data_IF_947568658956
#
_entry.id   IF_947568658956
#
_cell.length_a   1.000
_cell.length_b   1.000
_cell.length_c   1.000
_cell.angle_alpha   90.00
_cell.angle_beta   90.00
_cell.angle_gamma   90.00
#
_symmetry.space_group_name_H-M   'P 1'
#
loop_
_entity.id
_entity.type
_entity.pdbx_description
1 polymer ?
#
# COMPACT_ATOMS: atom_id res chain seq x y z
N UNK A 1 27.49 -27.32 36.40
CA UNK A 1 28.18 -27.81 35.56
C UNK A 1 26.96 -29.10 34.62
N UNK A 2 26.52 -28.69 33.39
CA UNK A 2 25.74 -29.17 32.34
C UNK A 2 25.32 -28.26 31.67
N UNK A 3 25.91 -28.29 30.79
CA UNK A 3 25.57 -27.31 29.23
C UNK A 3 24.80 -28.64 28.07
N UNK A 4 23.65 -27.96 27.92
CA UNK A 4 22.80 -28.18 27.12
C UNK A 4 22.33 -27.38 25.87
N UNK A 5 23.86 -27.53 24.71
CA UNK A 5 23.31 -27.12 23.65
C UNK A 5 22.31 -27.54 22.63
N UNK A 6 21.30 -26.82 22.87
CA UNK A 6 19.87 -27.38 21.57
C UNK A 6 20.48 -26.80 20.37
N UNK A 7 20.48 -27.18 19.52
CA UNK A 7 21.28 -26.42 17.89
C UNK A 7 19.63 -25.74 17.37
N UNK A 8 19.64 -24.67 17.16
CA UNK A 8 18.66 -24.22 16.50
C UNK A 8 18.87 -24.67 14.71
N UNK A 9 17.64 -25.16 14.29
CA UNK A 9 18.04 -25.50 12.39
C UNK A 9 18.49 -24.37 11.77
N UNK A 10 18.95 -24.08 11.27
CA UNK A 10 19.61 -22.56 10.31
C UNK A 10 18.43 -22.74 9.15
N UNK A 11 18.50 -21.68 9.01
CA UNK A 11 17.53 -20.92 8.23
C UNK A 11 18.34 -20.47 6.86
N UNK A 12 18.38 -20.35 5.58
CA UNK A 12 18.96 -20.30 4.82
C UNK A 12 19.56 -18.96 4.26
N UNK A 13 20.92 -18.77 4.19
CA UNK A 13 21.62 -17.42 4.48
C UNK A 13 21.02 -16.69 3.10
N UNK A 14 20.17 -15.45 3.73
CA UNK A 14 20.08 -14.33 2.70
C UNK A 14 20.69 -13.14 3.66
N UNK A 15 21.44 -12.83 3.21
CA UNK A 15 22.46 -11.74 3.97
C UNK A 15 21.90 -10.39 4.06
N UNK A 16 21.41 -10.23 5.51
CA UNK A 16 20.97 -9.09 6.16
C UNK A 16 20.35 -9.09 7.16
N UNK A 17 20.60 -10.18 7.90
CA UNK A 17 19.65 -10.07 9.51
C UNK A 17 21.50 -10.62 10.46
N UNK A 18 21.71 -9.35 11.13
CA UNK A 18 22.43 -9.18 12.29
C UNK A 18 22.02 -8.70 13.34
N UNK A 19 21.31 -9.51 14.31
CA UNK A 19 20.76 -8.96 15.95
C UNK A 19 22.04 -8.71 16.86
N UNK A 20 22.82 -7.11 16.88
CA UNK A 20 22.92 -7.46 18.59
C UNK A 20 23.87 -5.89 18.47
N UNK A 21 23.48 -5.20 19.25
CA UNK A 21 24.23 -4.08 20.07
C UNK A 21 24.64 -2.67 19.50
N UNK A 22 23.65 -1.63 20.08
CA UNK A 22 24.56 -0.16 19.69
C UNK A 22 26.04 -0.28 19.63
N UNK A 23 26.34 -0.08 18.01
CA UNK A 23 27.65 0.31 17.50
C UNK A 23 27.48 -0.16 16.20
N UNK A 24 27.38 0.47 15.08
CA UNK A 24 27.74 0.38 14.31
C UNK A 24 27.22 0.95 12.78
N UNK A 25 27.95 1.26 12.01
CA UNK A 25 27.64 2.12 11.08
C UNK A 25 26.50 1.39 9.76
N UNK A 26 25.25 2.11 9.31
CA UNK A 26 24.83 1.71 8.00
C UNK A 26 25.46 1.31 7.18
N UNK A 27 25.54 -0.10 6.86
CA UNK A 27 26.43 -0.84 5.58
C UNK A 27 25.16 -0.42 4.02
N UNK A 28 25.72 0.20 3.34
CA UNK A 28 25.22 0.49 2.60
C UNK A 28 23.87 -0.24 1.90
N UNK A 29 22.33 -0.39 2.21
CA UNK A 29 21.58 -0.66 1.78
C UNK A 29 21.44 0.00 0.22
N UNK A 30 21.93 -0.98 -0.76
CA UNK A 30 21.77 -0.70 -2.09
C UNK A 30 19.93 -0.43 -2.62
N UNK A 31 19.83 0.62 -3.24
CA UNK A 31 18.38 0.76 -2.92
C UNK A 31 17.66 -0.01 -4.38
N UNK A 32 16.57 -0.98 -3.68
CA UNK A 32 15.69 -2.01 -4.05
C UNK A 32 14.99 -1.05 -5.20
N UNK A 33 15.57 -1.58 -6.65
CA UNK A 33 15.09 -0.94 -7.92
C UNK A 33 14.08 -1.67 -8.37
N UNK A 34 12.54 -1.58 -8.93
CA UNK A 34 11.49 -2.02 -9.77
C UNK A 34 12.09 -3.34 -10.37
N UNK A 35 13.43 -3.77 -11.13
CA UNK A 35 13.73 -4.99 -11.41
C UNK A 35 13.84 -5.90 -10.26
N UNK A 36 13.58 -5.67 -9.18
CA UNK A 36 13.90 -6.63 -7.98
C UNK A 36 12.65 -7.61 -7.65
N UNK A 37 11.12 -6.79 -8.17
CA UNK A 37 10.08 -7.67 -7.98
C UNK A 37 9.24 -8.50 -9.15
N UNK A 38 8.58 -9.53 -8.35
CA UNK A 38 7.80 -10.01 -9.09
C UNK A 38 6.87 -9.35 -10.09
N UNK A 39 6.84 -10.10 -11.56
CA UNK A 39 5.42 -9.26 -11.92
C UNK A 39 4.44 -9.53 -11.28
N UNK A 40 3.21 -8.70 -11.17
CA UNK A 40 2.10 -9.25 -10.49
C UNK A 40 1.28 -10.23 -11.48
N UNK A 41 0.74 -10.72 -11.34
CA UNK A 41 -0.14 -12.18 -12.19
C UNK A 41 -1.72 -11.80 -12.07
N UNK A 42 -2.69 -12.05 -13.00
CA UNK A 42 -4.10 -12.08 -12.48
C UNK A 42 -3.93 -12.87 -11.46
N UNK A 43 -3.74 -13.65 -10.82
CA UNK A 43 -3.94 -14.98 -9.46
C UNK A 43 -3.87 -13.68 -8.54
N UNK A 44 -2.84 -12.98 -8.11
CA UNK A 44 -2.13 -12.20 -7.61
C UNK A 44 -3.18 -11.27 -6.98
N UNK A 45 -3.58 -10.65 -8.39
CA UNK A 45 -4.73 -9.70 -7.91
C UNK A 45 -5.94 -9.77 -7.47
N UNK A 46 -6.49 -11.39 -7.33
CA UNK A 46 -7.59 -11.84 -7.42
C UNK A 46 -7.27 -12.55 -5.99
N UNK A 47 -6.39 -12.40 -5.30
CA UNK A 47 -5.92 -12.75 -3.83
C UNK A 47 -5.91 -11.58 -3.35
N UNK A 48 -5.56 -10.63 -3.63
CA UNK A 48 -5.13 -9.14 -2.46
C UNK A 48 -6.28 -8.68 -2.58
N UNK A 49 -7.51 -8.59 -3.57
CA UNK A 49 -8.87 -8.17 -3.69
C UNK A 49 -9.84 -9.07 -2.54
N UNK A 50 -9.81 -10.31 -2.56
CA UNK A 50 -10.03 -10.97 -1.35
C UNK A 50 -9.49 -10.51 -0.48
N UNK A 51 -8.14 -10.45 -0.02
CA UNK A 51 -7.75 -10.34 1.45
C UNK A 51 -8.12 -8.66 1.82
N UNK A 52 -8.47 -7.80 0.91
CA UNK A 52 -9.07 -6.71 1.35
C UNK A 52 -10.39 -6.78 1.29
N UNK A 53 -11.11 -7.56 0.94
CA UNK A 53 -12.38 -7.32 1.01
C UNK A 53 -12.96 -6.99 0.20
N UNK A 54 -12.30 -6.08 -1.14
CA UNK A 54 -12.88 -4.79 -2.40
C UNK A 54 -12.45 -4.97 -3.26
N UNK A 55 -12.45 -4.54 -4.81
CA UNK A 55 -11.60 -3.98 -5.59
C UNK A 55 -10.63 -3.39 -5.56
N UNK A 56 -9.38 -3.79 -6.18
CA UNK A 56 -8.27 -2.66 -6.08
C UNK A 56 -8.25 -1.70 -6.97
N UNK A 57 -8.66 -0.20 -6.42
CA UNK A 57 -8.37 1.20 -7.21
C UNK A 57 -7.05 1.34 -7.63
N UNK A 58 -6.39 0.90 -7.50
CA UNK A 58 -5.23 1.32 -8.41
C UNK A 58 -4.06 0.41 -9.35
N UNK A 59 -3.71 0.51 -10.07
CA UNK A 59 -2.44 -0.18 -11.42
C UNK A 59 -1.74 -0.93 -10.20
N UNK A 60 -1.75 -2.64 -10.12
CA UNK A 60 -0.44 -3.47 -9.52
C UNK A 60 -0.03 -3.38 -10.67
N UNK A 61 2.00 -3.27 -9.99
CA UNK A 61 2.86 -3.73 -11.43
C UNK A 61 3.34 -5.08 -10.75
N UNK A 62 3.71 -5.30 -9.38
CA UNK A 62 4.65 -6.43 -9.16
C UNK A 62 4.21 -6.62 -8.03
N UNK A 63 4.61 -7.74 -7.05
CA UNK A 63 4.40 -8.12 -5.41
C UNK A 63 5.73 -7.95 -4.87
N UNK A 64 5.85 -7.62 -4.22
CA UNK A 64 7.19 -7.41 -2.85
C UNK A 64 7.37 -7.97 -2.07
N UNK A 65 6.57 -8.66 -1.70
CA UNK A 65 6.83 -9.95 -0.52
C UNK A 65 5.73 -10.85 -1.08
N UNK A 66 5.86 -11.92 -0.79
CA UNK A 66 5.16 -13.45 -0.46
C UNK A 66 5.30 -14.05 0.68
N UNK A 67 4.42 -14.64 1.62
CA UNK A 67 4.37 -15.24 2.85
C UNK A 67 4.77 -16.81 2.26
N UNK A 68 4.87 -17.88 3.10
CA UNK A 68 4.97 -19.14 3.14
C UNK A 68 3.83 -19.65 2.30
N UNK A 69 2.57 -19.06 2.43
CA UNK A 69 1.60 -20.21 1.56
C UNK A 69 1.43 -19.35 0.45
N UNK A 70 2.56 -18.46 -0.23
CA UNK A 70 2.45 -17.68 -1.54
C UNK A 70 1.50 -16.96 -1.97
N UNK A 71 0.87 -16.41 -0.88
CA UNK A 71 0.09 -15.37 -0.68
C UNK A 71 0.99 -13.88 -0.62
N UNK A 72 0.24 -12.90 -1.79
CA UNK A 72 0.73 -11.69 -1.78
C UNK A 72 1.04 -10.97 0.14
N UNK A 73 1.72 -10.44 0.24
CA UNK A 73 1.72 -9.39 1.58
C UNK A 73 1.94 -8.35 1.28
N UNK A 74 2.61 -8.02 0.38
CA UNK A 74 3.15 -6.44 -0.05
C UNK A 74 3.30 -6.22 -1.64
N UNK A 75 1.85 -5.71 -2.60
CA UNK A 75 1.75 -5.56 -3.36
C UNK A 75 2.79 -4.26 -3.74
N UNK A 76 2.90 -3.93 -5.00
CA UNK A 76 4.12 -2.85 -5.57
C UNK A 76 2.74 -2.19 -6.54
N UNK A 77 2.38 -0.66 -6.77
CA UNK A 77 1.34 0.37 -7.01
C UNK A 77 2.03 1.00 -7.62
N UNK A 78 1.45 1.36 -8.97
CA UNK A 78 1.58 2.63 -10.13
C UNK A 78 1.03 3.75 -9.26
N UNK A 79 1.98 4.51 -9.64
CA UNK A 79 1.61 5.84 -8.59
C UNK A 79 0.51 6.98 -9.47
N UNK A 80 -0.16 6.18 -10.52
CA UNK A 80 -1.34 6.91 -11.26
C UNK A 80 -2.59 6.41 -11.48
N UNK A 81 -3.78 7.09 -11.03
CA UNK A 81 -4.93 6.63 -11.01
C UNK A 81 -5.76 7.31 -11.72
N UNK A 82 -6.50 6.74 -12.47
CA UNK A 82 -8.25 7.73 -12.78
C UNK A 82 -8.98 8.06 -12.08
N UNK A 83 -8.96 9.27 -11.12
CA UNK A 83 -9.51 10.10 -10.84
C UNK A 83 -11.06 9.58 -11.15
N UNK A 84 -12.03 8.62 -10.08
CA UNK A 84 -13.32 8.83 -10.10
C UNK A 84 -13.95 10.46 -10.62
N UNK A 85 -14.16 10.57 -12.14
CA UNK A 85 -15.02 12.05 -12.46
C UNK A 85 -15.83 11.96 -11.12
N UNK A 86 -16.01 13.67 -10.56
CA UNK A 86 -17.17 14.48 -9.98
C UNK A 86 -18.17 13.69 -10.39
N UNK A 87 -18.64 12.33 -10.40
CA UNK A 87 -20.11 12.36 -10.77
C UNK A 87 -21.27 13.34 -9.94
N UNK A 88 -21.56 14.36 -10.82
CA UNK A 88 -22.53 14.65 -10.35
C UNK A 88 -24.09 13.84 -10.65
N UNK A 89 -23.81 13.29 -8.75
CA UNK A 89 -25.29 12.84 -8.40
C UNK A 89 -26.40 13.10 -9.44
N UNK A 90 -27.80 12.75 -9.68
CA UNK A 90 -28.50 13.16 -10.28
C UNK A 90 -29.15 13.86 -9.24
N UNK A 91 -29.28 15.26 -9.47
CA UNK A 91 -29.65 15.92 -8.57
C UNK A 91 -31.19 15.53 -8.10
N UNK A 92 -31.07 15.06 -6.65
CA UNK A 92 -32.87 14.77 -6.08
C UNK A 92 -33.18 16.31 -6.14
N UNK A 93 -33.98 16.52 -6.93
CA UNK A 93 -35.04 17.69 -7.36
C UNK A 93 -36.05 17.40 -5.99
N UNK A 94 -36.04 18.06 -4.85
CA UNK A 94 -36.97 17.95 -3.68
C UNK A 94 -37.38 19.52 -3.46
N UNK A 95 -38.88 19.01 -4.29
CA UNK A 95 -39.35 20.29 -4.25
C UNK A 95 -39.84 20.62 -4.99
N UNK A 96 -41.97 20.59 -4.87
CA UNK A 96 -42.51 21.26 -5.93
C UNK A 96 -42.65 22.32 -6.23
N UNK A 97 -41.86 22.84 -7.15
CA UNK A 97 -42.03 24.42 -7.71
C UNK A 97 -40.43 24.16 -8.29
N UNK A 98 -40.56 24.20 -9.66
CA UNK A 98 -39.26 24.46 -10.20
C UNK A 98 -39.42 25.53 -11.64
N UNK A 99 -39.71 26.56 -11.49
CA UNK A 99 -39.37 27.64 -12.76
C UNK A 99 -38.55 27.07 -13.34
N UNK A 100 -38.44 26.24 -14.56
CA UNK A 100 -37.50 26.70 -15.38
C UNK A 100 -37.51 27.65 -16.04
N UNK A 101 -36.97 28.92 -15.88
CA UNK A 101 -36.32 30.40 -16.75
C UNK A 101 -35.13 30.89 -15.78
N UNK A 102 -34.01 30.34 -16.18
CA UNK A 102 -32.92 31.40 -16.02
C UNK A 102 -31.37 30.57 -16.88
N UNK A 103 -31.18 31.11 -18.01
CA UNK A 103 -30.39 30.93 -18.24
C UNK A 103 -28.83 31.01 -17.58
N UNK A 104 -28.48 29.96 -17.86
CA UNK A 104 -26.61 29.79 -17.56
C UNK A 104 -26.04 29.33 -18.43
N UNK A 105 -25.27 30.25 -19.23
CA UNK A 105 -24.92 29.67 -20.65
C UNK A 105 -23.84 28.37 -20.10
N UNK A 106 -24.15 27.36 -20.93
CA UNK A 106 -23.14 25.99 -20.82
C UNK A 106 -21.84 26.29 -21.37
N UNK A 107 -20.57 26.69 -20.61
CA UNK A 107 -19.20 27.12 -20.69
C UNK A 107 -19.06 25.43 -20.93
N UNK A 108 -19.10 25.40 -22.61
CA UNK A 108 -18.43 23.89 -23.08
C UNK A 108 -16.98 23.85 -23.24
N UNK A 109 -16.38 24.86 -22.64
CA UNK A 109 -14.65 24.54 -22.02
C UNK A 109 -14.41 23.74 -21.08
N UNK A 110 -14.83 22.92 -20.35
CA UNK A 110 -14.06 21.92 -19.74
C UNK A 110 -13.89 20.61 -20.58
N UNK A 111 -12.99 20.47 -21.05
CA UNK A 111 -12.44 19.47 -21.87
C UNK A 111 -12.05 17.99 -20.89
N UNK A 112 -12.92 16.95 -21.11
CA UNK A 112 -12.67 15.45 -20.49
C UNK A 112 -11.29 15.05 -20.03
N UNK A 113 -10.26 16.03 -19.77
CA UNK A 113 -9.48 14.92 -19.32
C UNK A 113 -9.65 14.08 -18.27
N UNK A 114 -9.30 12.36 -17.95
CA UNK A 114 -9.65 11.78 -17.23
C UNK A 114 -8.99 12.42 -15.96
N UNK A 115 -8.95 13.01 -14.57
CA UNK A 115 -8.54 13.35 -13.75
C UNK A 115 -7.74 12.65 -13.22
N UNK A 116 -6.68 12.62 -13.77
CA UNK A 116 -5.38 12.01 -12.98
C UNK A 116 -5.51 12.22 -11.52
N UNK A 117 -4.86 11.11 -10.83
CA UNK A 117 -4.93 11.32 -9.16
C UNK A 117 -3.88 10.76 -8.89
N UNK A 118 -3.41 11.06 -7.58
CA UNK A 118 -1.91 10.44 -7.29
C UNK A 118 -2.53 9.05 -6.28
N UNK A 119 -1.78 7.90 -6.62
CA UNK A 119 -2.74 6.65 -6.01
C UNK A 119 -1.77 6.81 -3.99
N UNK A 120 -2.63 6.48 -3.20
CA UNK A 120 -1.57 7.03 -1.99
C UNK A 120 -0.31 6.69 -1.65
N UNK A 121 -0.23 5.13 -1.88
CA UNK A 121 0.87 4.10 -1.71
C UNK A 121 1.87 3.60 -2.90
N UNK A 122 2.77 3.17 -2.44
CA UNK A 122 3.91 2.53 -3.75
C UNK A 122 3.49 1.23 -2.90
N UNK A 123 4.05 0.73 -2.06
CA UNK A 123 3.92 -0.49 -1.22
C UNK A 123 2.47 -0.68 -0.46
N UNK A 124 1.66 -1.75 -0.95
CA UNK A 124 0.01 -1.76 -0.57
C UNK A 124 0.35 -3.24 0.34
N UNK A 125 0.46 -3.00 1.79
CA UNK A 125 0.43 -4.38 2.51
C UNK A 125 -1.41 -4.83 2.17
N UNK A 126 -1.29 -6.28 2.15
CA UNK A 126 -2.61 -6.98 1.91
C UNK A 126 -2.88 -8.03 2.49
N UNK A 127 -2.33 -8.81 2.75
CA UNK A 127 -1.85 -9.81 4.20
C UNK A 127 -2.63 -8.82 5.28
N UNK A 128 -4.24 -9.49 5.56
CA UNK A 128 -5.00 -9.82 6.60
C UNK A 128 -4.78 -9.86 7.85
N UNK A 129 -3.67 -11.14 8.12
CA UNK A 129 -2.79 -11.04 9.28
C UNK A 129 -1.96 -9.96 9.92
N UNK A 130 -1.29 -9.58 8.91
CA UNK A 130 -0.30 -8.65 9.24
C UNK A 130 -0.72 -7.06 9.44
N UNK A 131 -1.71 -7.11 8.43
CA UNK A 131 -2.57 -5.98 8.77
C UNK A 131 -3.37 -5.44 10.00
N UNK A 132 -4.00 -7.00 10.39
CA UNK A 132 -4.78 -6.93 12.13
C UNK A 132 -3.95 -6.96 12.99
N UNK A 133 -2.60 -6.82 12.81
CA UNK A 133 -1.86 -6.74 13.71
C UNK A 133 -1.12 -5.40 13.93
N UNK A 134 -1.14 -4.96 12.81
CA UNK A 134 -0.63 -3.48 12.55
C UNK A 134 -2.00 -2.53 13.06
N UNK A 135 -2.90 -2.80 13.03
CA UNK A 135 -3.74 -2.21 13.40
C UNK A 135 -4.10 -2.08 14.61
N UNK A 136 -3.72 -3.35 15.33
CA UNK A 136 -3.48 -3.57 16.65
C UNK A 136 -2.57 -2.48 17.29
N UNK A 137 -1.44 -2.33 16.69
CA UNK A 137 -0.79 -1.42 17.12
C UNK A 137 -0.96 0.10 16.99
N UNK A 138 -1.81 0.46 15.67
CA UNK A 138 -1.94 1.82 15.59
C UNK A 138 -3.09 2.26 16.91
N UNK A 139 -4.06 0.77 17.12
CA UNK A 139 -4.70 0.75 18.50
C UNK A 139 -4.67 1.35 19.76
N UNK A 140 -2.80 0.73 20.23
CA UNK A 140 -2.14 1.07 21.00
C UNK A 140 -1.84 2.29 21.07
N UNK A 141 -2.01 3.49 20.21
CA UNK A 141 -1.30 4.46 20.00
C UNK A 141 -0.18 4.71 19.46
N UNK A 142 0.60 3.41 18.43
CA UNK A 142 1.88 3.43 18.46
C UNK A 142 2.26 4.50 17.33
N UNK A 143 0.89 5.21 17.02
CA UNK A 143 1.31 6.30 15.21
C UNK A 143 1.80 7.60 16.07
N UNK A 144 1.19 7.72 17.53
CA UNK A 144 2.00 9.02 18.34
C UNK A 144 3.22 9.11 18.92
N UNK A 145 3.49 7.63 19.33
CA UNK A 145 4.75 7.32 19.70
C UNK A 145 5.75 7.64 18.60
N UNK A 146 5.56 7.02 17.40
CA UNK A 146 6.26 7.38 16.28
C UNK A 146 6.50 8.95 15.73
N UNK A 147 5.14 9.12 15.92
CA UNK A 147 5.61 11.03 15.59
C UNK A 147 6.27 11.80 17.38
N UNK A 148 6.32 11.43 17.93
CA UNK A 148 7.20 12.05 19.11
C UNK A 148 8.43 11.69 18.84
N UNK A 149 8.38 10.05 18.50
CA UNK A 149 10.30 9.78 18.67
C UNK A 149 11.18 10.89 17.20
N UNK A 150 10.10 10.90 15.93
CA UNK A 150 11.04 11.71 14.68
C UNK A 150 10.66 13.18 15.35
N UNK A 151 10.16 13.52 16.26
CA UNK A 151 10.49 14.85 16.66
C UNK A 151 11.43 15.29 18.05
N UNK A 152 11.88 14.06 18.43
CA UNK A 152 12.94 14.35 19.97
C UNK A 152 14.11 13.47 19.66
N UNK A 153 14.24 12.63 18.71
CA UNK A 153 14.89 11.49 17.99
C UNK A 153 16.06 12.05 17.06
N UNK A 154 16.71 13.10 17.01
CA UNK A 154 17.46 13.39 15.38
C UNK A 154 17.73 12.11 14.68
N UNK A 155 18.37 11.28 14.76
CA UNK A 155 19.02 10.09 14.42
C UNK A 155 17.99 9.37 13.48
N UNK A 156 16.44 9.32 14.35
CA UNK A 156 15.62 8.25 14.00
C UNK A 156 14.39 9.62 12.63
N UNK A 157 14.67 10.89 13.21
CA UNK A 157 14.32 11.84 11.71
C UNK A 157 15.08 11.82 10.70
N UNK A 158 16.56 11.71 11.09
CA UNK A 158 17.02 11.89 9.81
C UNK A 158 16.97 10.59 8.94
N UNK A 159 16.87 9.35 9.18
CA UNK A 159 16.68 8.36 9.35
C UNK A 159 15.13 7.79 8.07
N UNK A 160 14.13 8.73 9.16
CA UNK A 160 13.31 8.51 8.59
C UNK A 160 12.74 9.00 7.49
N UNK A 161 13.63 10.46 7.47
CA UNK A 161 13.72 11.30 6.27
C UNK A 161 14.81 10.56 4.87
N UNK A 162 15.49 9.77 5.08
CA UNK A 162 15.97 8.97 3.96
C UNK A 162 15.13 8.10 3.54
N UNK A 163 14.24 6.66 4.51
CA UNK A 163 13.08 6.60 3.64
C UNK A 163 12.49 7.18 2.85
N UNK A 164 11.85 8.47 3.08
CA UNK A 164 10.73 9.16 2.43
C UNK A 164 11.70 9.67 1.19
N UNK A 165 12.94 9.93 1.08
CA UNK A 165 13.55 9.85 0.18
C UNK A 165 13.98 9.01 -0.82
N UNK A 166 14.24 8.00 -0.84
CA UNK A 166 13.92 6.74 -1.22
C UNK A 166 12.46 6.19 -1.99
N UNK A 167 11.58 6.02 -0.88
CA UNK A 167 10.06 6.12 -1.45
C UNK A 167 9.83 7.29 -2.59
N UNK A 168 10.33 8.32 -2.25
CA UNK A 168 9.66 9.57 -3.48
C UNK A 168 10.46 8.81 -4.81
N UNK A 169 11.69 8.82 -4.57
CA UNK A 169 12.14 8.26 -5.60
C UNK A 169 12.08 6.77 -6.78
N UNK A 170 11.54 5.79 -5.68
CA UNK A 170 10.86 4.78 -6.37
C UNK A 170 9.43 4.91 -6.87
N UNK A 171 8.76 5.83 -6.34
CA UNK A 171 7.56 6.26 -6.51
C UNK A 171 7.58 6.96 -8.04
N UNK A 172 8.76 7.86 -8.36
CA UNK A 172 8.56 9.10 -9.49
C UNK A 172 9.20 7.63 -10.40
N UNK A 173 10.40 6.48 -10.25
CA UNK A 173 10.87 5.53 -11.15
C UNK A 173 9.91 4.42 -11.73
N UNK A 174 8.97 4.60 -11.09
CA UNK A 174 7.13 3.40 -11.25
C UNK A 174 7.15 4.40 -12.92
N UNK A 175 6.91 5.73 -13.13
CA UNK A 175 6.49 6.98 -13.96
C UNK A 175 6.83 5.44 -15.16
N UNK A 176 5.85 5.23 -16.23
CA UNK A 176 6.47 4.79 -18.11
C UNK A 176 7.09 6.36 -18.56
N UNK A 177 7.31 6.29 -19.22
CA UNK A 177 8.39 7.33 -20.56
C UNK A 177 6.99 8.02 -20.82
N UNK A 178 5.93 7.41 -21.16
CA UNK A 178 4.61 8.36 -21.67
C UNK A 178 3.59 9.48 -21.10
N UNK A 179 3.75 8.75 -20.06
CA UNK A 179 2.80 9.00 -18.60
C UNK A 179 3.97 10.27 -17.66
N UNK A 180 5.19 9.90 -17.73
CA UNK A 180 6.31 11.22 -16.95
C UNK A 180 6.07 12.18 -17.96
N UNK A 181 6.44 12.04 -19.26
CA UNK A 181 6.24 12.87 -20.72
C UNK A 181 5.19 14.32 -20.23
N UNK A 182 3.90 12.91 -20.38
CA UNK A 182 2.79 13.58 -19.81
C UNK A 182 2.49 14.97 -18.88
N UNK A 183 2.92 14.52 -18.02
CA UNK A 183 2.99 15.29 -16.81
C UNK A 183 4.76 16.27 -16.82
N UNK A 184 4.92 16.26 -17.40
CA UNK A 184 6.50 17.39 -17.74
C UNK A 184 5.66 18.11 -18.51
N UNK A 185 4.76 17.98 -19.11
CA UNK A 185 4.46 18.78 -20.83
C UNK A 185 3.97 20.28 -19.85
N UNK A 186 4.47 21.40 -20.70
CA UNK A 186 4.26 22.97 -20.28
C UNK A 186 2.42 23.45 -20.49
N UNK A 187 2.33 24.62 -19.95
CA UNK A 187 0.91 24.88 -20.14
C UNK A 187 0.84 24.85 -22.14
N UNK A 188 -0.29 24.56 -22.78
CA UNK A 188 -0.70 24.88 -24.09
C UNK A 188 -1.33 26.39 -23.99
N UNK A 189 -0.96 27.26 -24.73
CA UNK A 189 -1.30 29.21 -24.72
C UNK A 189 -1.33 28.73 -26.60
N UNK A 190 -2.56 29.13 -27.10
CA UNK A 190 -3.00 29.79 -28.01
C UNK A 190 -2.12 28.20 -29.35
N UNK A 191 -2.32 27.05 -28.62
CA UNK A 191 -2.16 25.96 -29.29
C UNK A 191 -0.65 25.00 -29.42
N UNK A 192 0.38 26.24 -29.12
CA UNK A 192 1.27 25.91 -28.67
C UNK A 192 1.84 25.96 -27.07
N UNK A 193 3.34 24.68 -26.90
CA UNK A 193 3.49 24.29 -25.56
C UNK A 193 4.67 25.58 -25.89
N UNK A 194 4.12 26.34 -23.96
CA UNK A 194 5.43 27.40 -23.95
C UNK A 194 6.39 26.95 -23.47
N UNK A 195 6.87 25.95 -23.64
CA UNK A 195 8.20 24.97 -22.77
C UNK A 195 8.10 25.00 -21.29
N UNK A 196 8.09 25.69 -20.68
CA UNK A 196 7.80 25.82 -18.90
C UNK A 196 7.46 24.58 -18.58
N UNK A 197 7.86 24.12 -17.35
CA UNK A 197 7.86 22.72 -16.57
C UNK A 197 6.55 22.92 -15.44
N UNK A 198 5.68 23.80 -16.20
CA UNK A 198 4.41 24.94 -15.22
C UNK A 198 3.02 24.24 -15.58
N UNK A 199 3.04 23.42 -16.65
CA UNK A 199 1.70 22.85 -16.86
C UNK A 199 1.50 22.44 -15.95
N UNK A 200 -0.46 21.72 -16.90
CA UNK A 200 -1.31 21.06 -15.36
C UNK A 200 -0.96 19.67 -15.08
N UNK A 201 -0.11 18.91 -15.21
CA UNK A 201 0.76 17.66 -14.70
C UNK A 201 1.71 18.27 -13.59
N UNK A 202 2.48 19.46 -13.54
CA UNK A 202 3.46 19.50 -12.91
C UNK A 202 3.38 19.61 -11.48
N UNK A 203 2.31 20.02 -10.70
CA UNK A 203 1.76 19.85 -9.38
C UNK A 203 1.56 18.30 -9.13
N UNK A 204 1.12 17.40 -9.96
CA UNK A 204 0.55 16.09 -9.85
C UNK A 204 2.57 15.54 -9.81
N UNK A 205 3.09 15.64 -10.70
CA UNK A 205 4.51 15.46 -10.85
C UNK A 205 5.25 15.17 -9.55
N UNK A 206 5.12 16.62 -8.80
CA UNK A 206 5.77 17.03 -7.76
C UNK A 206 5.23 15.82 -6.90
N UNK A 207 4.11 16.31 -6.71
CA UNK A 207 3.57 14.91 -5.44
C UNK A 207 3.80 13.85 -5.35
N UNK A 208 3.83 13.22 -6.99
CA UNK A 208 5.00 11.82 -6.95
C UNK A 208 6.16 11.28 -6.98
N UNK A 209 7.17 12.80 -6.56
CA UNK A 209 8.13 13.05 -6.78
C UNK A 209 8.99 13.20 -5.52
N UNK A 210 7.89 14.29 -4.73
CA UNK A 210 8.53 14.57 -3.43
C UNK A 210 7.88 13.93 -2.19
N UNK A 211 6.99 13.47 -2.35
CA UNK A 211 5.71 13.03 -1.54
C UNK A 211 6.53 11.78 -0.81
N UNK A 212 6.36 11.59 0.39
CA UNK A 212 7.11 10.90 1.37
C UNK A 212 6.24 9.29 1.27
N UNK A 213 6.39 8.63 2.43
CA UNK A 213 5.20 7.35 2.46
C UNK A 213 4.06 7.64 2.64
N UNK A 214 2.91 7.07 2.46
CA UNK A 214 1.68 7.95 2.32
C UNK A 214 1.51 9.27 1.75
N UNK A 215 2.16 9.87 1.06
CA UNK A 215 1.92 11.03 0.01
C UNK A 215 2.06 11.94 0.91
N UNK A 216 2.33 12.16 2.19
CA UNK A 216 2.45 12.84 3.09
C UNK A 216 3.73 13.94 2.63
N UNK A 217 3.84 15.41 2.21
CA UNK A 217 4.47 16.68 1.95
C UNK A 217 5.40 16.89 3.53
N UNK A 218 4.87 16.96 4.49
CA UNK A 218 5.64 17.43 5.39
C UNK A 218 6.48 15.58 6.07
N UNK A 219 7.30 15.67 6.17
CA UNK A 219 8.32 14.46 6.42
C UNK A 219 8.29 14.09 7.65
N UNK A 220 7.72 15.22 8.48
CA UNK A 220 7.81 14.65 9.97
C UNK A 220 6.59 13.98 10.78
N UNK A 221 5.01 13.86 9.89
CA UNK A 221 4.17 13.23 9.63
C UNK A 221 4.57 11.52 9.17
N UNK A 222 3.54 10.37 10.35
CA UNK A 222 3.13 9.66 10.39
C UNK A 222 1.79 9.59 10.19
N UNK A 223 1.20 8.79 9.12
CA UNK A 223 -0.10 9.01 8.94
C UNK A 223 -0.92 7.57 9.64
N UNK A 224 -0.14 7.00 8.86
CA UNK A 224 -0.69 5.22 9.05
C UNK A 224 0.42 4.40 9.11
N UNK A 225 0.57 3.25 10.36
CA UNK A 225 1.83 2.07 10.08
C UNK A 225 1.70 1.30 9.07
N UNK A 226 0.47 0.94 8.89
CA UNK A 226 0.46 -0.07 6.92
C UNK A 226 2.01 0.35 6.33
N UNK A 227 1.66 1.81 6.11
CA UNK A 227 2.71 2.05 4.90
C UNK A 227 3.75 1.64 5.05
N UNK A 228 4.40 2.31 6.20
CA UNK A 228 5.35 2.24 6.15
C UNK A 228 6.26 0.61 6.82
N UNK A 229 5.16 -0.22 7.52
CA UNK A 229 5.24 -1.69 7.37
C UNK A 229 5.19 -2.11 6.06
N UNK A 230 4.94 -2.15 5.18
CA UNK A 230 4.39 -2.23 3.72
C UNK A 230 5.90 -1.97 3.02
N UNK A 231 6.24 -0.95 3.19
CA UNK A 231 7.71 -0.13 2.89
C UNK A 231 9.28 -1.38 3.15
N UNK A 232 8.80 -1.08 4.81
CA UNK A 232 10.04 -1.97 5.19
C UNK A 232 9.93 -3.23 4.63
N UNK A 233 9.00 -3.90 4.64
CA UNK A 233 8.68 -5.59 3.85
C UNK A 233 8.89 -5.58 2.66
N UNK A 234 9.04 -4.59 2.16
CA UNK A 234 9.29 -4.46 0.38
C UNK A 234 10.56 -4.94 0.17
N UNK A 235 11.24 -4.69 1.39
CA UNK A 235 13.21 -4.72 1.64
C UNK A 235 13.91 -2.93 1.32
N UNK A 236 12.69 -2.40 2.05
CA UNK A 236 13.27 -1.02 2.01
C UNK A 236 13.96 -0.84 3.50
N UNK A 237 15.30 0.39 3.70
CA UNK A 237 15.10 1.00 5.13
C UNK A 237 14.69 1.86 5.34
N UNK A 238 13.74 1.32 6.52
CA UNK A 238 12.10 2.61 6.98
C UNK A 238 12.12 1.98 8.63
N UNK A 239 12.79 3.11 9.18
CA UNK A 239 12.99 3.10 11.00
C UNK A 239 11.67 2.88 11.81
N UNK A 240 10.33 3.78 10.64
CA UNK A 240 9.22 3.33 11.60
C UNK A 240 8.39 1.78 10.98
N UNK A 241 8.84 1.38 9.88
CA UNK A 241 8.47 -0.13 9.57
C UNK A 241 8.98 -1.13 10.34
N UNK A 242 10.64 -0.84 10.65
CA UNK A 242 11.11 -2.14 11.26
C UNK A 242 10.61 -2.08 12.59
N UNK A 243 10.22 -0.70 13.00
CA UNK A 243 10.26 -0.94 15.03
C UNK A 243 8.90 -1.35 15.11
N UNK A 244 7.78 -1.41 13.84
CA UNK A 244 6.99 -1.83 14.04
C UNK A 244 6.95 -3.37 14.07
N UNK A 245 7.33 -4.21 13.01
CA UNK A 245 8.05 -5.13 13.05
C UNK A 245 8.57 -5.83 13.91
N UNK A 246 9.50 -5.24 14.74
CA UNK A 246 10.17 -5.82 15.77
C UNK A 246 9.31 -5.34 16.61
N UNK A 247 8.36 -4.77 17.06
CA UNK A 247 7.16 -4.79 18.04
C UNK A 247 6.16 -6.06 18.13
N UNK A 248 6.11 -5.85 16.53
CA UNK A 248 4.60 -7.41 16.79
C UNK A 248 5.78 -8.54 16.97
N UNK A 249 7.36 -8.91 17.03
CA UNK A 249 7.86 -9.94 17.03
C UNK A 249 8.12 -9.88 18.52
N UNK A 250 8.13 -9.24 18.95
CA UNK A 250 7.94 -8.90 20.94
C UNK A 250 6.86 -9.31 21.45
N UNK A 251 5.60 -8.83 20.99
CA UNK A 251 4.73 -9.24 21.47
C UNK A 251 4.06 -10.76 21.25
N UNK A 252 5.15 -11.93 20.21
CA UNK A 252 4.89 -13.27 19.77
C UNK A 252 4.36 -12.98 18.15
N UNK A 253 3.95 -12.06 17.86
CA UNK A 253 2.83 -11.64 16.94
C UNK A 253 3.99 -11.80 15.68
N UNK A 254 3.95 -13.13 14.97
CA UNK A 254 4.93 -12.82 13.46
C UNK A 254 4.59 -12.52 12.86
N UNK A 255 5.06 -12.46 11.31
CA UNK A 255 4.89 -11.38 10.37
C UNK A 255 4.38 -12.71 9.36
N UNK A 256 3.80 -13.70 9.21
CA UNK A 256 3.23 -14.64 8.94
C UNK A 256 1.83 -15.52 10.18
N UNK A 257 1.20 -15.78 9.08
CA UNK A 257 -0.14 -17.02 9.96
C UNK A 257 0.48 -18.86 9.68
N UNK A 258 0.12 -19.20 10.94
CA UNK A 258 0.52 -20.25 10.97
C UNK A 258 -0.07 -21.48 9.86
N UNK A 259 -1.50 -20.94 9.56
CA UNK A 259 -3.09 -21.50 8.87
C UNK A 259 -3.25 -21.20 7.47
N UNK A 260 -2.18 -20.34 7.00
CA UNK A 260 -2.62 -19.83 5.85
C UNK A 260 -4.05 -19.00 5.70
N UNK A 261 -4.68 -18.57 6.47
CA UNK A 261 -5.89 -17.94 6.97
C UNK A 261 -6.37 -17.08 5.68
N UNK A 262 -5.67 -16.55 4.57
CA UNK A 262 -6.21 -16.28 3.80
C UNK A 262 -6.10 -17.00 2.35
N UNK A 263 -5.82 -18.15 2.29
CA UNK A 263 -5.66 -19.03 1.71
C UNK A 263 -7.23 -19.78 1.46
N UNK A 264 -8.15 -19.66 0.39
CA UNK A 264 -9.48 -20.69 0.02
C UNK A 264 -9.29 -21.74 0.26
N UNK A 265 -10.52 -22.51 1.27
CA UNK A 265 -11.06 -23.99 1.99
C UNK A 265 -12.04 -24.58 0.76
N UNK A 266 -11.39 -25.30 -0.37
CA UNK A 266 -12.68 -25.92 -0.86
C UNK A 266 -14.10 -26.72 0.05
N UNK A 267 -14.84 -25.82 0.16
CA UNK A 267 -16.02 -26.63 1.30
C UNK A 267 -17.11 -26.80 0.29
N UNK A 268 -17.90 -27.84 0.40
CA UNK A 268 -19.05 -28.63 0.24
C UNK A 268 -20.43 -28.71 0.79
N UNK A 269 -21.50 -28.22 0.50
CA UNK A 269 -22.68 -28.55 1.56
C UNK A 269 -23.50 -29.45 0.52
N UNK A 270 -23.74 -30.61 0.97
CA UNK A 270 -24.63 -31.74 0.46
C UNK A 270 -26.01 -31.70 1.26
N UNK A 271 -26.86 -31.32 0.56
CA UNK A 271 -28.37 -31.81 0.49
C UNK A 271 -29.03 -33.28 -0.07
N UNK A 272 -28.61 -34.13 0.77
CA UNK A 272 -29.20 -35.59 0.22
C UNK A 272 -30.61 -35.97 0.58
N UNK A 273 -31.22 -35.94 -0.53
CA UNK A 273 -32.77 -36.14 -0.08
C UNK A 273 -32.96 -37.76 -0.65
N UNK A 274 -33.94 -38.43 -0.37
CA UNK A 274 -34.11 -39.88 -0.36
C UNK A 274 -33.71 -40.22 -1.97
N UNK A 275 -34.46 -39.61 -2.43
CA UNK A 275 -33.97 -40.06 -4.02
C UNK A 275 -33.13 -38.60 -4.95
N UNK A 276 -32.58 -38.25 -3.84
CA UNK A 276 -31.48 -37.47 -5.12
C UNK A 276 -30.48 -36.18 -3.93
N UNK A 277 -29.30 -35.71 -4.60
CA UNK A 277 -28.28 -35.41 -4.04
C UNK A 277 -28.11 -34.05 -4.42
N UNK A 278 -27.87 -32.71 -3.94
CA UNK A 278 -27.78 -31.51 -4.30
C UNK A 278 -26.34 -31.00 -3.32
N UNK A 279 -25.39 -30.83 -4.28
CA UNK A 279 -23.96 -30.13 -3.50
C UNK A 279 -23.67 -28.89 -4.27
N UNK A 280 -23.52 -27.98 -3.25
CA UNK A 280 -22.95 -26.89 -3.47
C UNK A 280 -21.36 -26.38 -2.76
N UNK A 281 -20.68 -26.35 -4.23
CA UNK A 281 -19.47 -26.06 -3.85
C UNK A 281 -18.92 -25.06 -3.55
N UNK A 282 -18.22 -24.05 -2.64
CA UNK A 282 -17.82 -22.74 -2.56
C UNK A 282 -16.24 -22.85 -1.58
N UNK A 283 -15.66 -21.55 -2.07
CA UNK A 283 -13.91 -21.76 -1.79
C UNK A 283 -14.62 -20.69 -0.41
N UNK A 284 -14.54 -20.82 0.34
CA UNK A 284 -14.27 -19.86 1.59
C UNK A 284 -13.29 -19.35 1.95
N UNK A 285 -12.92 -18.24 2.67
CA UNK A 285 -11.84 -17.58 3.66
C UNK A 285 -12.37 -16.91 4.37
N UNK A 286 -11.51 -17.64 5.79
CA UNK A 286 -11.98 -16.93 7.12
C UNK A 286 -12.12 -15.41 6.59
N UNK A 287 -13.14 -14.96 7.11
CA UNK A 287 -13.06 -13.59 7.07
C UNK A 287 -12.39 -12.50 8.29
N UNK A 288 -11.41 -12.22 7.99
CA UNK A 288 -10.38 -11.32 9.12
C UNK A 288 -11.80 -10.39 9.53
N UNK A 289 -11.85 -10.34 11.13
CA UNK A 289 -12.40 -9.59 11.59
C UNK A 289 -13.74 -9.60 12.65
N UNK A 290 -13.78 -10.91 12.11
CA UNK A 290 -15.21 -11.53 13.41
C UNK A 290 -14.59 -12.45 14.15
N UNK A 291 -13.83 -12.44 15.56
CA UNK A 291 -13.64 -12.96 16.35
C UNK A 291 -14.67 -13.49 16.82
N UNK A 292 -15.42 -14.81 16.86
CA UNK A 292 -16.36 -15.14 17.99
C UNK A 292 -15.67 -15.40 19.38
N UNK A 293 -16.12 -14.28 19.77
CA UNK A 293 -16.44 -14.13 21.10
C UNK A 293 -17.20 -15.15 21.39
N UNK A 294 -16.51 -16.53 21.94
CA UNK A 294 -16.87 -17.09 23.28
C UNK A 294 -16.67 -16.59 24.44
#
# INVERSE_FOLDING_TARGET
>A
MRTGLVMAAALPETECFSFRTHEMRWGGCRPVTSEAWDRAKPVDLAVAARQLGRTLGGRVVAVARRCSHRQPQVLVTYPLVHGAGRGGGPGRCRGSGCDCDSGAERDSGRDLAPSLAPFPTVFWLTCPHVRTAVSSLESHGMIEEMRRRIREDEVFAEEYGEANRRYAAQRGGLLDVADRARLQMGRQVDGQVDGRMDGPGADLLRVISESGVGGIADWAGVRCLHMNVADYMAGNANPVGELCVWRLAEDGTGLECADGRCVPARVAAINAGSNSAKALVADVVERPGRGFGL
#
